data_IF_040773017773
#
_entry.id   IF_040773017773
#
_cell.length_a   1.000
_cell.length_b   1.000
_cell.length_c   1.000
_cell.angle_alpha   90.00
_cell.angle_beta   90.00
_cell.angle_gamma   90.00
#
_symmetry.space_group_name_H-M   'P 1'
#
loop_
_entity.id
_entity.type
_entity.pdbx_description
1 polymer ?
#
# COMPACT_ATOMS: atom_id res chain seq x y z
N UNK A 1 -41.31 -34.24 -55.87
CA UNK A 1 -43.17 -34.75 -55.35
C UNK A 1 -43.12 -34.09 -53.61
N UNK A 2 -43.13 -33.17 -53.23
CA UNK A 2 -43.99 -32.58 -51.93
C UNK A 2 -43.22 -32.64 -50.95
N UNK A 3 -43.17 -31.05 -50.04
CA UNK A 3 -43.82 -30.05 -50.08
C UNK A 3 -44.91 -30.89 -48.85
N UNK A 4 -44.74 -30.49 -47.65
CA UNK A 4 -44.93 -30.67 -46.26
C UNK A 4 -44.95 -29.32 -45.30
N UNK A 5 -46.04 -28.42 -45.64
CA UNK A 5 -46.27 -26.97 -44.72
C UNK A 5 -46.00 -27.23 -43.37
N UNK A 6 -46.25 -25.94 -42.69
CA UNK A 6 -45.92 -25.36 -41.31
C UNK A 6 -47.46 -24.99 -40.48
N UNK A 7 -47.78 -25.85 -39.57
CA UNK A 7 -48.48 -26.00 -38.96
C UNK A 7 -48.43 -24.98 -37.60
N UNK A 8 -49.16 -23.27 -38.06
CA UNK A 8 -49.88 -22.86 -36.64
C UNK A 8 -50.20 -22.99 -35.65
N UNK A 9 -50.08 -23.19 -34.57
CA UNK A 9 -50.59 -23.00 -33.43
C UNK A 9 -51.01 -22.11 -33.06
N UNK A 10 -52.68 -21.97 -32.90
CA UNK A 10 -53.37 -20.38 -32.32
C UNK A 10 -52.86 -20.56 -31.08
N UNK A 11 -52.81 -19.15 -30.85
CA UNK A 11 -52.71 -18.34 -29.60
C UNK A 11 -53.51 -19.03 -28.25
N UNK A 12 -53.85 -19.44 -27.38
CA UNK A 12 -55.06 -19.11 -26.31
C UNK A 12 -54.67 -17.58 -25.07
N UNK A 13 -55.68 -17.20 -25.08
CA UNK A 13 -55.74 -16.04 -24.01
C UNK A 13 -55.51 -16.19 -22.70
N UNK A 14 -54.16 -16.08 -22.32
CA UNK A 14 -54.03 -16.02 -20.90
C UNK A 14 -54.96 -14.76 -20.48
N UNK A 15 -55.33 -15.08 -19.29
CA UNK A 15 -56.32 -14.21 -18.37
C UNK A 15 -56.06 -12.88 -18.10
N UNK A 16 -56.39 -11.61 -18.44
CA UNK A 16 -56.12 -10.43 -17.56
C UNK A 16 -56.01 -10.44 -16.12
N UNK A 17 -55.12 -10.99 -14.96
CA UNK A 17 -55.54 -10.11 -13.75
C UNK A 17 -55.49 -8.59 -13.56
N UNK A 18 -56.57 -8.44 -13.15
CA UNK A 18 -56.22 -6.53 -12.66
C UNK A 18 -55.59 -6.35 -11.67
N UNK A 19 -55.00 -5.29 -11.61
CA UNK A 19 -54.03 -4.23 -11.12
C UNK A 19 -54.84 -4.67 -9.29
N UNK A 20 -54.00 -5.17 -8.78
CA UNK A 20 -53.67 -4.65 -7.14
C UNK A 20 -52.99 -3.29 -6.99
N UNK A 21 -53.02 -2.06 -6.71
CA UNK A 21 -52.49 -0.99 -6.47
C UNK A 21 -51.02 -1.48 -5.94
N UNK A 22 -49.64 -1.34 -6.28
CA UNK A 22 -48.61 -1.21 -6.01
C UNK A 22 -48.03 0.45 -5.68
N UNK A 23 -48.41 0.94 -4.55
CA UNK A 23 -47.86 2.02 -4.36
C UNK A 23 -46.63 2.63 -5.28
N UNK A 24 -46.79 4.30 -6.07
CA UNK A 24 -45.63 4.29 -6.93
C UNK A 24 -44.53 4.31 -6.18
N UNK A 25 -43.37 3.09 -6.11
CA UNK A 25 -42.14 3.77 -6.26
C UNK A 25 -41.40 5.04 -7.35
N UNK A 26 -41.28 6.14 -7.05
CA UNK A 26 -40.87 6.82 -7.75
C UNK A 26 -39.66 6.51 -8.50
N UNK A 27 -39.85 6.28 -10.07
CA UNK A 27 -38.79 6.12 -10.86
C UNK A 27 -37.45 7.00 -10.66
N UNK A 28 -36.49 6.36 -10.04
CA UNK A 28 -35.36 7.08 -9.54
C UNK A 28 -34.41 7.74 -10.82
N UNK A 29 -35.15 9.28 -10.93
CA UNK A 29 -34.25 9.48 -11.94
C UNK A 29 -32.50 8.78 -12.33
N UNK A 30 -32.64 8.65 -13.87
CA UNK A 30 -31.95 8.11 -14.04
C UNK A 30 -30.85 9.61 -14.33
N UNK A 31 -29.18 8.88 -13.12
CA UNK A 31 -28.58 9.72 -12.54
C UNK A 31 -28.25 10.54 -13.95
N UNK A 32 -28.54 12.16 -13.43
CA UNK A 32 -27.71 13.13 -14.22
C UNK A 32 -26.19 13.12 -14.74
N UNK A 33 -26.26 12.71 -15.83
CA UNK A 33 -24.63 13.03 -16.08
C UNK A 33 -24.18 14.06 -16.17
N UNK A 34 -23.45 14.64 -15.49
CA UNK A 34 -22.27 15.70 -15.55
C UNK A 34 -21.50 15.67 -16.78
N UNK A 35 -21.38 16.18 -17.86
CA UNK A 35 -19.74 16.07 -18.72
C UNK A 35 -18.86 16.92 -17.79
N UNK A 36 -17.44 15.72 -17.47
CA UNK A 36 -16.61 16.51 -17.45
C UNK A 36 -16.15 18.01 -18.65
N UNK A 37 -15.84 19.10 -18.58
CA UNK A 37 -15.00 19.57 -19.36
C UNK A 37 -13.79 20.25 -18.54
N UNK A 38 -13.35 19.93 -17.64
CA UNK A 38 -11.90 20.02 -17.15
C UNK A 38 -11.40 19.33 -16.76
N UNK A 39 -9.57 18.70 -17.13
CA UNK A 39 -9.10 17.37 -16.59
C UNK A 39 -7.94 17.56 -16.38
N UNK A 40 -7.34 17.49 -14.80
CA UNK A 40 -6.09 17.75 -14.72
C UNK A 40 -5.19 15.94 -15.37
N UNK A 41 -4.47 15.95 -15.60
CA UNK A 41 -3.26 15.01 -16.14
C UNK A 41 -1.94 14.81 -14.99
N UNK A 42 -2.02 13.84 -13.97
CA UNK A 42 -1.44 13.78 -12.60
C UNK A 42 -0.65 12.88 -13.39
N UNK A 43 0.05 13.18 -14.34
CA UNK A 43 1.08 11.80 -14.54
C UNK A 43 2.14 12.97 -15.86
N UNK A 44 3.60 12.16 -16.32
CA UNK A 44 4.61 12.78 -17.36
C UNK A 44 4.35 12.03 -18.64
N UNK A 45 5.10 12.21 -19.44
CA UNK A 45 5.59 11.33 -20.66
C UNK A 45 4.43 10.69 -21.94
N UNK A 46 4.61 9.76 -22.28
CA UNK A 46 3.96 9.37 -22.97
C UNK A 46 2.05 8.86 -22.71
N UNK A 47 1.79 8.88 -21.46
CA UNK A 47 0.72 8.48 -20.80
C UNK A 47 -0.19 10.06 -20.87
N UNK A 48 0.85 10.75 -20.37
CA UNK A 48 -0.07 12.12 -20.59
C UNK A 48 -0.28 12.30 -21.47
N UNK A 49 0.82 12.38 -22.84
CA UNK A 49 -0.07 12.35 -24.18
C UNK A 49 -0.75 11.87 -24.64
N UNK A 50 -1.32 10.47 -24.00
CA UNK A 50 -1.99 9.86 -24.77
C UNK A 50 -3.54 9.99 -24.11
N UNK A 51 -3.52 10.40 -22.62
CA UNK A 51 -4.57 11.08 -21.95
C UNK A 51 -5.31 12.19 -22.81
N UNK A 52 -3.86 13.26 -22.74
CA UNK A 52 -4.61 14.50 -23.79
C UNK A 52 -4.79 14.69 -24.90
N UNK A 53 -4.61 13.31 -25.92
CA UNK A 53 -5.34 13.30 -27.09
C UNK A 53 -6.75 12.80 -27.05
N UNK A 54 -6.85 12.16 -26.51
CA UNK A 54 -8.31 11.75 -25.63
C UNK A 54 -9.37 12.34 -25.58
N UNK A 55 -9.05 13.44 -24.06
CA UNK A 55 -9.32 14.15 -23.57
C UNK A 55 -9.72 15.74 -25.07
N UNK A 56 -8.65 16.23 -25.56
CA UNK A 56 -8.81 17.02 -26.45
C UNK A 56 -9.59 16.91 -27.96
N UNK A 57 -9.23 15.97 -28.29
CA UNK A 57 -10.91 14.77 -29.37
C UNK A 57 -12.29 14.86 -28.60
N UNK A 58 -12.08 14.61 -27.29
CA UNK A 58 -13.51 14.77 -26.70
C UNK A 58 -14.21 16.46 -26.47
N UNK A 59 -13.02 17.33 -26.46
CA UNK A 59 -13.39 19.19 -26.07
C UNK A 59 -13.39 19.24 -25.04
N UNK A 60 -12.66 18.25 -23.71
CA UNK A 60 -12.12 18.24 -22.73
C UNK A 60 -10.71 19.07 -22.52
N UNK A 61 -10.98 20.17 -21.76
CA UNK A 61 -9.95 20.66 -21.03
C UNK A 61 -8.84 20.21 -20.54
N UNK A 62 -7.41 19.90 -20.86
CA UNK A 62 -6.70 19.53 -19.99
C UNK A 62 -6.05 20.27 -19.65
N UNK A 63 -5.53 20.13 -18.43
CA UNK A 63 -3.96 20.86 -17.72
C UNK A 63 -3.22 19.93 -16.88
N UNK A 64 -1.69 20.00 -17.85
CA UNK A 64 -1.12 19.03 -17.34
C UNK A 64 0.00 19.41 -16.23
N UNK A 65 0.61 18.45 -16.11
CA UNK A 65 1.60 18.46 -14.67
C UNK A 65 3.23 18.59 -15.05
N UNK A 66 4.18 19.42 -14.57
CA UNK A 66 5.35 19.23 -15.48
C UNK A 66 6.23 19.44 -13.92
N UNK A 67 7.63 19.02 -13.63
CA UNK A 67 8.28 19.04 -12.78
C UNK A 67 10.04 20.27 -13.48
N UNK A 68 10.29 20.62 -12.89
CA UNK A 68 11.88 21.76 -13.05
C UNK A 68 12.49 21.16 -14.60
N UNK A 69 12.66 19.51 -13.82
CA UNK A 69 13.69 18.95 -14.99
C UNK A 69 12.67 18.43 -16.32
N UNK A 70 11.27 18.39 -16.39
CA UNK A 70 10.08 18.26 -17.22
C UNK A 70 9.61 19.44 -18.18
N UNK A 71 10.18 20.69 -17.62
CA UNK A 71 9.89 21.60 -18.41
C UNK A 71 9.78 21.85 -19.71
N UNK A 72 11.03 21.44 -20.45
CA UNK A 72 10.99 20.87 -22.15
C UNK A 72 10.20 19.63 -22.45
N UNK A 73 9.16 18.94 -21.89
CA UNK A 73 9.19 17.88 -21.99
C UNK A 73 7.75 17.65 -22.79
N UNK A 74 7.17 17.12 -23.80
CA UNK A 74 6.30 17.17 -24.95
C UNK A 74 4.86 17.15 -24.11
N UNK A 75 5.10 16.85 -23.04
CA UNK A 75 3.69 16.62 -22.46
C UNK A 75 3.49 17.67 -21.52
N UNK A 76 4.54 18.35 -21.19
CA UNK A 76 4.23 20.13 -20.82
C UNK A 76 4.13 20.88 -21.70
N UNK A 77 4.04 20.92 -22.71
CA UNK A 77 4.03 21.21 -23.93
C UNK A 77 2.76 21.04 -24.88
N UNK A 78 2.18 19.96 -24.61
CA UNK A 78 1.08 19.84 -25.08
C UNK A 78 -0.17 19.98 -24.67
N UNK A 79 -0.58 20.69 -23.81
CA UNK A 79 -1.62 21.96 -23.40
C UNK A 79 -1.19 23.17 -23.55
N UNK A 80 -2.35 23.91 -23.62
CA UNK A 80 -1.95 25.49 -23.31
C UNK A 80 -1.97 25.35 -21.96
N UNK A 81 -2.52 24.61 -20.84
CA UNK A 81 -2.70 24.80 -19.66
C UNK A 81 -1.50 23.16 -18.98
N UNK A 82 -0.32 24.45 -18.51
CA UNK A 82 0.76 23.34 -17.69
C UNK A 82 0.96 24.16 -16.53
N UNK A 83 1.00 23.25 -15.20
CA UNK A 83 1.85 23.88 -13.94
C UNK A 83 2.71 22.84 -13.54
N UNK A 84 3.51 23.86 -12.97
CA UNK A 84 5.10 23.68 -12.32
C UNK A 84 4.91 22.75 -11.07
N UNK A 85 5.20 21.88 -10.82
CA UNK A 85 5.25 20.93 -9.55
C UNK A 85 6.57 21.29 -8.84
N UNK A 86 7.76 22.12 -9.14
CA UNK A 86 8.97 22.06 -9.10
C UNK A 86 10.06 21.36 -9.20
N UNK A 87 10.14 19.98 -7.74
CA UNK A 87 11.08 19.61 -8.16
C UNK A 87 11.19 18.78 -7.98
N UNK A 88 11.58 17.51 -8.36
CA UNK A 88 11.36 16.35 -9.16
C UNK A 88 10.06 14.72 -8.36
N UNK A 89 10.64 15.11 -7.33
CA UNK A 89 9.89 14.50 -6.51
C UNK A 89 8.24 14.87 -6.39
N UNK A 90 7.80 16.02 -6.53
CA UNK A 90 6.84 16.47 -6.33
C UNK A 90 5.36 15.99 -7.65
N UNK A 91 5.74 15.18 -8.05
CA UNK A 91 5.13 14.05 -8.62
C UNK A 91 3.85 12.93 -8.01
N UNK A 92 4.53 12.74 -7.11
CA UNK A 92 4.07 11.88 -5.74
C UNK A 92 3.39 13.02 -4.58
N UNK A 93 3.12 14.22 -4.79
CA UNK A 93 2.79 14.86 -3.57
C UNK A 93 1.25 15.62 -3.91
N UNK A 94 0.76 14.72 -3.51
CA UNK A 94 -0.73 14.49 -3.60
C UNK A 94 -1.31 15.55 -3.12
N UNK A 95 -0.76 16.30 -2.09
CA UNK A 95 -2.05 17.77 -1.39
C UNK A 95 -1.58 18.45 -2.45
N UNK A 96 0.11 18.43 -2.57
CA UNK A 96 -0.22 19.84 -3.87
C UNK A 96 -0.56 19.70 -4.92
N UNK A 97 -0.86 18.53 -5.51
CA UNK A 97 -1.11 17.89 -6.83
C UNK A 97 -2.83 18.69 -6.65
N UNK A 98 -3.51 17.94 -5.27
CA UNK A 98 -5.44 18.66 -4.64
C UNK A 98 -5.23 19.90 -4.90
N UNK A 99 -3.87 21.07 -4.24
CA UNK A 99 -4.00 22.38 -3.70
C UNK A 99 -4.16 23.14 -5.30
N UNK A 100 -3.58 22.64 -6.07
CA UNK A 100 -3.08 23.46 -7.54
C UNK A 100 -4.50 22.87 -8.39
N UNK A 101 -5.12 21.67 -8.43
CA UNK A 101 -6.77 21.38 -8.99
C UNK A 101 -7.42 22.27 -8.48
N UNK A 102 -7.32 22.38 -7.42
CA UNK A 102 -8.72 23.42 -6.52
C UNK A 102 -8.35 24.97 -6.72
N UNK A 103 -7.23 25.28 -7.49
CA UNK A 103 -6.78 26.89 -7.41
C UNK A 103 -7.37 27.33 -8.59
N UNK A 104 -7.53 26.28 -9.26
CA UNK A 104 -7.14 26.51 -11.43
C UNK A 104 -8.73 25.68 -11.87
N UNK A 105 -9.99 25.61 -10.43
CA UNK A 105 -10.98 25.49 -10.91
C UNK A 105 -11.26 23.65 -11.52
N UNK A 106 -10.18 22.84 -11.49
CA UNK A 106 -10.22 21.59 -11.89
C UNK A 106 -11.91 20.63 -11.86
N UNK A 107 -12.15 19.70 -12.52
CA UNK A 107 -13.19 19.00 -12.33
C UNK A 107 -12.67 17.33 -12.31
N UNK A 108 -12.12 17.28 -12.73
CA UNK A 108 -11.60 16.01 -12.61
C UNK A 108 -9.83 15.77 -12.83
N UNK A 109 -9.07 14.28 -12.58
CA UNK A 109 -7.79 14.21 -12.47
C UNK A 109 -8.02 12.72 -13.10
N UNK A 110 -7.35 12.76 -13.79
CA UNK A 110 -6.56 11.48 -14.52
C UNK A 110 -5.58 11.11 -13.99
N UNK A 111 -4.66 9.92 -13.50
CA UNK A 111 -3.72 9.78 -12.34
C UNK A 111 -2.83 8.74 -13.54
N UNK A 112 -3.17 8.40 -14.72
CA UNK A 112 -2.40 7.74 -15.83
C UNK A 112 -2.37 6.52 -14.69
N UNK A 113 -1.11 5.81 -15.23
CA UNK A 113 -0.54 5.07 -14.53
C UNK A 113 0.94 5.18 -13.62
N UNK A 114 1.43 3.96 -13.03
CA UNK A 114 2.29 4.47 -11.78
C UNK A 114 1.82 5.91 -10.93
N UNK A 115 3.28 6.49 -10.35
CA UNK A 115 2.71 6.93 -9.18
C UNK A 115 1.49 7.51 -8.62
N UNK A 116 -0.10 8.18 -8.36
CA UNK A 116 -0.51 8.22 -7.52
C UNK A 116 -1.65 7.50 -7.93
N UNK A 117 -1.54 6.88 -9.01
CA UNK A 117 -2.55 6.20 -9.74
C UNK A 117 -3.25 5.12 -8.72
N UNK A 118 -1.81 4.28 -7.76
CA UNK A 118 -2.92 3.13 -7.05
C UNK A 118 -3.10 3.68 -5.61
N UNK A 119 -2.67 4.83 -5.45
CA UNK A 119 -2.53 5.19 -3.86
C UNK A 119 -4.15 5.63 -3.55
N UNK A 120 -4.43 5.06 -2.55
CA UNK A 120 -5.82 4.91 -2.04
C UNK A 120 -6.51 5.96 -1.78
N UNK A 121 -5.64 6.38 -0.50
CA UNK A 121 -5.25 7.75 0.26
C UNK A 121 -5.33 9.44 -0.73
N UNK A 122 -4.86 9.12 -1.75
CA UNK A 122 -4.68 9.90 -2.91
C UNK A 122 -6.06 10.47 -3.49
N UNK A 123 -6.75 9.06 -4.08
CA UNK A 123 -8.03 8.89 -4.82
C UNK A 123 -9.09 9.25 -3.61
N UNK A 124 -9.31 9.27 -2.35
CA UNK A 124 -10.19 9.01 -1.03
C UNK A 124 -10.10 10.96 -1.31
N UNK A 125 -8.57 11.35 -0.98
CA UNK A 125 -8.93 12.70 -0.87
C UNK A 125 -9.52 13.66 -2.20
N UNK A 126 -9.30 13.08 -3.27
CA UNK A 126 -9.46 13.90 -4.62
C UNK A 126 -11.25 14.18 -4.44
N UNK A 127 -11.94 13.20 -4.02
CA UNK A 127 -12.96 12.74 -3.90
C UNK A 127 -13.79 14.15 -3.09
N UNK A 128 -13.07 13.69 -1.70
CA UNK A 128 -13.79 14.75 -0.36
C UNK A 128 -13.25 16.42 -0.73
N UNK A 129 -12.69 16.34 -1.67
CA UNK A 129 -12.32 17.67 -2.17
C UNK A 129 -13.28 18.41 -3.64
N UNK A 130 -14.15 17.39 -3.83
CA UNK A 130 -15.13 17.30 -4.98
C UNK A 130 -14.50 17.40 -6.49
N UNK A 131 -13.24 16.52 -6.46
CA UNK A 131 -12.37 16.60 -7.81
C UNK A 131 -12.78 15.12 -7.74
N UNK A 132 -13.39 14.81 -9.08
CA UNK A 132 -13.31 13.34 -9.98
C UNK A 132 -12.07 12.51 -10.21
N UNK A 133 -12.04 12.18 -9.48
CA UNK A 133 -11.05 10.81 -9.31
C UNK A 133 -11.54 9.84 -10.64
N UNK A 134 -10.54 10.01 -12.29
CA UNK A 134 -10.83 9.07 -13.20
C UNK A 134 -10.46 7.65 -12.64
N UNK A 135 -10.95 6.84 -12.71
CA UNK A 135 -10.85 5.13 -12.71
C UNK A 135 -11.02 4.12 -14.01
N UNK A 136 -10.46 3.82 -13.92
CA UNK A 136 -11.44 2.71 -15.29
C UNK A 136 -10.95 1.50 -14.62
N UNK A 137 -12.65 0.55 -15.08
CA UNK A 137 -12.53 -0.71 -14.52
C UNK A 137 -13.62 -1.64 -15.55
N UNK A 138 -12.75 -2.96 -15.86
CA UNK A 138 -13.83 -3.65 -16.74
C UNK A 138 -14.83 -3.99 -16.00
N UNK A 139 -16.10 -3.92 -16.88
CA UNK A 139 -17.49 -3.77 -16.52
C UNK A 139 -18.03 -4.78 -15.81
N UNK A 140 -18.23 -5.54 -14.67
CA UNK A 140 -18.37 -6.66 -14.10
C UNK A 140 -17.33 -7.41 -13.26
N UNK A 141 -16.14 -6.40 -13.35
CA UNK A 141 -14.96 -7.01 -12.35
C UNK A 141 -14.79 -6.02 -10.98
N UNK A 142 -15.15 -5.27 -10.37
CA UNK A 142 -15.30 -4.46 -9.74
C UNK A 142 -15.86 -4.95 -8.28
N UNK A 143 -14.75 -5.55 -7.72
CA UNK A 143 -15.42 -6.16 -6.53
C UNK A 143 -14.64 -5.42 -5.50
N UNK A 144 -16.11 -4.72 -5.05
CA UNK A 144 -15.84 -4.68 -3.50
C UNK A 144 -15.53 -5.26 -2.23
N UNK A 145 -14.35 -5.53 -1.50
CA UNK A 145 -13.88 -5.88 -1.04
C UNK A 145 -13.56 -5.32 1.02
N UNK A 146 -14.15 -5.46 1.92
CA UNK A 146 -13.76 -5.13 2.90
C UNK A 146 -12.75 -5.84 4.09
N UNK A 147 -11.51 -5.25 3.91
CA UNK A 147 -10.61 -6.05 4.81
C UNK A 147 -10.47 -5.75 5.97
N UNK A 148 -10.51 -6.57 7.34
CA UNK A 148 -10.56 -6.28 8.42
C UNK A 148 -9.48 -7.16 9.14
N UNK A 149 -8.22 -6.53 9.36
CA UNK A 149 -7.21 -7.06 9.89
C UNK A 149 -6.73 -6.94 11.71
N UNK A 150 -6.76 -7.59 11.97
CA UNK A 150 -7.20 -7.84 13.51
C UNK A 150 -5.11 -8.04 13.75
N UNK A 151 -4.94 -6.49 14.35
CA UNK A 151 -3.69 -6.54 14.85
C UNK A 151 -3.16 -7.13 16.71
N UNK A 152 -2.49 -8.22 16.69
CA UNK A 152 -2.27 -8.30 18.06
C UNK A 152 -1.96 -7.27 18.95
N UNK A 153 -1.93 -7.35 19.94
CA UNK A 153 -2.28 -6.21 21.21
C UNK A 153 -0.89 -6.95 21.47
N UNK A 154 0.24 -5.97 22.04
CA UNK A 154 1.38 -6.36 22.82
C UNK A 154 1.39 -7.82 23.63
N UNK A 155 0.40 -8.14 23.94
CA UNK A 155 0.74 -9.22 24.65
C UNK A 155 0.49 -11.01 23.92
N UNK A 156 -0.13 -10.72 22.83
CA UNK A 156 -0.63 -12.10 22.03
C UNK A 156 0.38 -12.50 20.70
N UNK A 157 0.93 -13.51 20.82
CA UNK A 157 1.61 -13.85 19.60
C UNK A 157 1.10 -14.24 18.45
N UNK A 158 1.53 -13.87 17.88
CA UNK A 158 1.94 -13.93 15.92
C UNK A 158 0.95 -14.32 15.14
N UNK A 159 -0.46 -14.32 15.50
CA UNK A 159 -1.37 -14.40 14.26
C UNK A 159 -2.38 -13.39 13.74
N UNK A 160 -1.30 -12.73 13.08
CA UNK A 160 -2.06 -11.77 12.07
C UNK A 160 -3.38 -12.13 11.50
N UNK A 161 -4.35 -12.00 11.84
CA UNK A 161 -5.32 -12.53 10.56
C UNK A 161 -5.74 -11.92 10.18
N UNK A 162 -5.88 -11.68 8.69
CA UNK A 162 -6.64 -11.07 7.53
C UNK A 162 -8.08 -11.08 7.59
N UNK A 163 -9.33 -10.88 7.71
CA UNK A 163 -10.94 -11.35 7.68
C UNK A 163 -10.79 -10.58 5.86
N UNK A 164 -11.38 -11.13 4.91
CA UNK A 164 -11.68 -10.35 3.69
C UNK A 164 -13.29 -11.13 3.80
N UNK A 165 -14.41 -9.88 3.21
CA UNK A 165 -15.48 -10.23 2.96
C UNK A 165 -15.54 -9.53 1.35
N UNK A 166 -16.20 -10.33 0.70
CA UNK A 166 -15.82 -9.91 -0.30
C UNK A 166 -17.03 -11.08 -1.22
N UNK A 167 -18.16 -10.40 -2.04
CA UNK A 167 -19.72 -10.71 -2.41
C UNK A 167 -20.39 -11.79 -1.68
N UNK A 168 -20.42 -11.26 -0.59
CA UNK A 168 -20.76 -11.64 1.01
C UNK A 168 -20.46 -13.24 1.69
N UNK A 169 -18.94 -13.08 1.26
CA UNK A 169 -18.31 -14.51 1.32
C UNK A 169 -17.01 -13.95 2.26
N UNK A 170 -17.55 -14.82 3.44
CA UNK A 170 -16.14 -13.98 4.43
C UNK A 170 -15.20 -15.32 4.62
N UNK A 171 -13.49 -14.78 3.88
CA UNK A 171 -12.34 -15.85 4.17
C UNK A 171 -11.80 -14.92 5.00
N UNK A 172 -10.85 -16.35 5.67
CA UNK A 172 -10.49 -16.09 6.60
C UNK A 172 -8.80 -16.62 6.23
N UNK A 173 -8.02 -15.22 6.21
CA UNK A 173 -6.20 -15.83 5.85
C UNK A 173 -5.80 -15.38 7.00
N UNK A 174 -4.54 -16.49 6.93
CA UNK A 174 -3.44 -16.21 7.80
C UNK A 174 -2.38 -15.78 7.62
N UNK A 175 -1.64 -14.59 8.12
CA UNK A 175 -0.35 -14.37 7.52
C UNK A 175 0.72 -15.05 7.87
N UNK A 176 1.00 -16.02 7.02
CA UNK A 176 2.29 -16.59 7.75
C UNK A 176 3.32 -16.06 7.66
N UNK A 177 4.32 -16.36 8.52
CA UNK A 177 5.44 -15.11 8.35
C UNK A 177 6.48 -15.72 7.68
N UNK A 178 7.26 -14.71 7.24
CA UNK A 178 8.57 -15.35 5.93
C UNK A 178 9.34 -16.28 6.28
N UNK A 179 9.85 -17.09 5.98
CA UNK A 179 10.72 -18.37 6.41
C UNK A 179 12.08 -17.71 7.09
N UNK A 180 12.40 -16.70 6.18
CA UNK A 180 13.70 -15.86 7.13
C UNK A 180 13.19 -14.84 8.33
N UNK A 181 11.96 -14.85 8.41
CA UNK A 181 11.84 -13.92 9.66
C UNK A 181 12.34 -14.42 11.13
N UNK A 182 11.83 -15.94 11.29
CA UNK A 182 12.19 -16.98 12.18
C UNK A 182 14.17 -16.04 12.69
N UNK A 183 14.66 -16.40 11.67
CA UNK A 183 16.19 -16.05 10.94
C UNK A 183 16.74 -14.70 11.35
N UNK A 184 15.72 -13.46 11.20
CA UNK A 184 16.23 -11.84 11.21
C UNK A 184 15.55 -11.94 12.81
N UNK A 185 14.53 -12.76 13.76
CA UNK A 185 14.58 -12.99 14.83
C UNK A 185 15.85 -13.65 15.76
N UNK A 186 16.71 -13.73 14.72
CA UNK A 186 17.75 -14.65 15.66
C UNK A 186 17.39 -15.85 16.40
N UNK A 187 16.29 -16.07 16.42
CA UNK A 187 16.12 -17.90 16.99
C UNK A 187 16.93 -18.82 16.07
N UNK A 188 18.40 -18.40 16.38
CA UNK A 188 19.10 -19.61 16.28
C UNK A 188 19.59 -19.12 17.89
N UNK A 189 18.47 -20.08 18.74
CA UNK A 189 18.98 -20.35 20.54
C UNK A 189 20.37 -21.42 20.24
N UNK A 190 21.58 -19.95 19.91
CA UNK A 190 23.03 -20.34 20.93
C UNK A 190 22.38 -20.00 22.43
N UNK A 191 22.07 -20.70 23.07
CA UNK A 191 21.87 -20.31 24.53
C UNK A 191 22.62 -19.76 25.01
N UNK A 192 21.78 -18.46 25.46
CA UNK A 192 22.67 -17.31 25.79
C UNK A 192 23.77 -16.57 25.13
N UNK A 193 23.30 -16.17 23.66
CA UNK A 193 24.67 -15.36 23.18
C UNK A 193 23.69 -14.33 22.28
N UNK A 194 24.10 -13.00 21.61
CA UNK A 194 23.39 -12.31 20.78
C UNK A 194 24.54 -12.56 19.73
N UNK A 195 23.60 -12.78 18.07
CA UNK A 195 24.69 -12.26 17.17
C UNK A 195 24.50 -10.98 16.28
N UNK A 196 25.92 -10.74 15.16
CA UNK A 196 25.54 -10.29 14.17
C UNK A 196 23.88 -10.12 13.38
N UNK A 197 23.12 -8.89 13.28
CA UNK A 197 21.78 -9.34 12.23
C UNK A 197 22.09 -9.36 10.78
N UNK A 198 23.79 -8.64 10.25
CA UNK A 198 23.69 -8.57 8.88
C UNK A 198 25.46 -8.18 9.17
N UNK A 199 26.16 -8.31 8.03
CA UNK A 199 27.96 -8.18 8.46
C UNK A 199 27.71 -6.12 8.62
N UNK A 200 28.73 -6.54 9.69
CA UNK A 200 28.83 -4.57 10.07
C UNK A 200 30.02 -4.57 10.89
N UNK A 201 30.38 -3.54 11.53
CA UNK A 201 31.55 -2.92 12.46
C UNK A 201 31.05 -2.69 13.50
N UNK A 202 31.73 -3.18 14.61
CA UNK A 202 31.80 -2.70 15.93
C UNK A 202 32.05 -1.44 15.93
N UNK A 203 31.09 -0.53 16.73
CA UNK A 203 31.70 0.91 17.14
C UNK A 203 31.64 1.27 18.38
N UNK A 204 31.36 0.49 19.23
CA UNK A 204 31.92 0.63 20.72
C UNK A 204 30.59 -0.56 21.70
N UNK A 205 31.07 -0.63 22.29
CA UNK A 205 30.47 -1.81 23.12
C UNK A 205 29.86 -0.94 24.22
N UNK A 206 28.42 -1.03 24.87
CA UNK A 206 27.84 -0.26 26.19
C UNK A 206 27.49 -0.55 26.68
N UNK A 207 28.30 -1.99 27.29
CA UNK A 207 28.38 -2.81 28.31
C UNK A 207 29.73 -3.31 28.52
N UNK A 208 30.47 -3.69 29.95
CA UNK A 208 31.49 -4.69 30.14
C UNK A 208 31.11 -6.04 30.43
N UNK A 209 32.06 -6.90 30.46
CA UNK A 209 32.45 -8.62 30.61
C UNK A 209 32.14 -8.23 32.47
N UNK A 210 30.67 -9.50 33.18
CA UNK A 210 30.54 -9.03 34.58
C UNK A 210 29.48 -8.15 34.35
N UNK A 211 28.75 -7.39 33.75
CA UNK A 211 27.81 -6.55 33.93
C UNK A 211 26.51 -7.50 33.29
N UNK A 212 25.22 -6.91 34.72
CA UNK A 212 23.84 -7.34 34.93
C UNK A 212 23.10 -6.42 33.99
N UNK A 213 22.87 -7.54 33.02
CA UNK A 213 21.81 -6.33 31.75
C UNK A 213 20.12 -6.93 31.63
N UNK A 214 19.38 -5.75 31.61
CA UNK A 214 17.98 -6.34 31.69
C UNK A 214 17.44 -6.45 30.43
N UNK A 215 16.63 -7.26 29.93
CA UNK A 215 16.07 -7.24 28.55
C UNK A 215 15.67 -5.61 28.15
N UNK A 216 16.24 -5.55 26.60
CA UNK A 216 16.09 -4.54 26.28
C UNK A 216 17.68 -3.66 26.08
N UNK A 217 17.90 -3.36 27.05
CA UNK A 217 19.22 -3.13 27.54
C UNK A 217 20.44 -2.84 26.48
N UNK A 218 20.80 -1.56 25.82
CA UNK A 218 21.67 -1.56 25.07
C UNK A 218 23.20 -2.33 25.24
N UNK A 219 23.88 -3.31 24.33
CA UNK A 219 24.87 -3.83 24.58
C UNK A 219 25.64 -3.59 23.97
N UNK A 220 25.77 -3.22 22.17
CA UNK A 220 26.72 -3.31 21.35
C UNK A 220 26.58 -2.57 20.62
N UNK A 221 27.02 -0.87 19.81
CA UNK A 221 26.78 -0.11 18.75
C UNK A 221 27.35 -0.81 17.91
N UNK A 222 26.44 -1.21 16.46
CA UNK A 222 27.30 -1.88 15.16
C UNK A 222 27.15 -0.68 14.19
N UNK A 223 28.02 -0.62 13.26
CA UNK A 223 27.89 0.18 11.38
C UNK A 223 27.49 -1.14 10.93
N UNK A 224 26.29 -0.75 10.16
CA UNK A 224 26.15 -1.59 8.71
C UNK A 224 25.19 -0.48 7.85
N UNK A 225 25.92 -0.57 6.36
CA UNK A 225 25.39 0.52 5.70
C UNK A 225 24.83 2.13 6.02
N UNK A 226 26.09 2.12 6.66
CA UNK A 226 26.46 3.69 6.71
C UNK A 226 25.71 4.48 8.05
N UNK A 227 25.22 3.41 8.32
CA UNK A 227 24.22 3.72 9.98
C UNK A 227 24.12 3.26 11.35
N UNK A 228 24.16 3.65 12.49
CA UNK A 228 24.34 2.79 13.45
C UNK A 228 23.24 2.64 13.83
N UNK A 229 23.58 1.21 14.55
CA UNK A 229 22.63 0.46 14.96
C UNK A 229 22.55 -0.27 16.32
N UNK A 230 22.02 0.07 17.50
CA UNK A 230 21.99 -0.40 18.86
C UNK A 230 21.30 -1.35 18.83
N UNK A 231 22.39 -2.64 19.16
CA UNK A 231 21.96 -4.02 19.47
C UNK A 231 21.58 -3.92 20.93
N UNK A 232 20.47 -4.55 21.42
CA UNK A 232 19.87 -4.42 22.43
C UNK A 232 19.57 -5.70 23.24
N UNK A 233 19.62 -6.56 24.36
CA UNK A 233 19.60 -7.44 25.39
C UNK A 233 18.15 -8.31 25.17
N UNK A 234 18.07 -9.17 24.37
CA UNK A 234 16.68 -10.14 24.29
C UNK A 234 16.29 -10.77 25.47
N UNK A 235 16.92 -10.34 26.54
CA UNK A 235 16.74 -11.19 28.30
C UNK A 235 17.58 -11.06 29.09
N UNK A 236 16.96 -10.77 30.45
CA UNK A 236 18.03 -10.17 31.44
C UNK A 236 19.58 -11.44 31.68
N UNK A 237 20.46 -10.95 32.58
CA UNK A 237 21.56 -12.03 32.65
C UNK A 237 22.76 -11.27 32.70
N UNK A 238 23.54 -11.72 32.82
CA UNK A 238 24.99 -11.53 33.21
C UNK A 238 25.86 -11.79 31.96
N UNK A 239 26.76 -10.46 31.76
CA UNK A 239 26.87 -10.32 30.64
C UNK A 239 28.90 -11.03 30.90
N UNK A 240 28.92 -12.79 30.08
CA UNK A 240 29.97 -13.59 30.00
C UNK A 240 31.38 -13.03 29.71
N UNK A 241 31.07 -12.58 28.11
CA UNK A 241 32.03 -12.22 27.49
C UNK A 241 31.44 -11.40 26.52
N UNK A 242 32.38 -10.18 25.75
CA UNK A 242 32.43 -9.49 24.45
C UNK A 242 32.71 -10.21 23.49
N UNK A 243 32.36 -10.58 22.33
CA UNK A 243 33.44 -11.45 21.15
C UNK A 243 34.24 -10.79 20.86
N UNK A 244 33.88 -9.46 20.68
CA UNK A 244 34.64 -8.44 19.21
C UNK A 244 35.10 -6.99 20.52
N UNK A 245 36.07 -6.28 19.85
CA UNK A 245 36.47 -5.15 20.14
C UNK A 245 35.67 -4.14 19.22
N UNK A 246 36.36 -2.93 19.36
CA UNK A 246 35.84 -1.29 18.58
C UNK A 246 36.32 -1.56 17.27
N UNK A 247 36.38 -1.60 16.32
CA UNK A 247 36.84 -1.80 14.78
C UNK A 247 36.58 -2.83 14.12
N UNK A 248 36.17 -3.99 14.84
CA UNK A 248 36.03 -5.32 14.26
C UNK A 248 35.04 -4.94 13.37
N UNK A 249 35.54 -5.84 12.13
CA UNK A 249 34.62 -6.73 11.12
C UNK A 249 33.94 -8.40 11.39
N UNK A 250 32.48 -7.66 11.27
CA UNK A 250 32.00 -8.95 11.76
C UNK A 250 31.28 -9.64 10.55
N UNK A 251 30.59 -10.72 10.58
CA UNK A 251 29.91 -11.20 9.31
C UNK A 251 28.61 -11.55 10.17
N UNK A 252 27.35 -11.34 9.45
CA UNK A 252 26.35 -12.12 9.55
C UNK A 252 26.40 -13.47 10.47
N UNK A 253 25.41 -13.71 11.73
CA UNK A 253 25.35 -14.85 12.37
C UNK A 253 26.86 -14.46 13.25
N UNK A 254 27.79 -14.07 13.16
CA UNK A 254 28.79 -13.88 14.45
C UNK A 254 28.73 -13.75 16.03
N UNK A 255 29.09 -14.29 16.70
CA UNK A 255 28.19 -13.71 18.22
C UNK A 255 28.93 -12.32 18.52
N UNK A 256 28.53 -11.60 19.17
CA UNK A 256 28.94 -10.40 19.23
C UNK A 256 28.97 -10.51 21.00
N UNK A 257 28.22 -10.76 21.86
CA UNK A 257 27.76 -11.23 23.29
C UNK A 257 27.53 -12.26 23.70
N UNK A 258 28.22 -12.83 25.15
CA UNK A 258 27.90 -14.15 25.47
C UNK A 258 27.48 -13.62 27.14
N UNK A 259 26.15 -14.19 27.30
CA UNK A 259 25.45 -13.94 29.00
C UNK A 259 25.72 -15.57 29.55
N UNK A 260 25.93 -15.33 30.87
CA UNK A 260 26.15 -16.69 31.87
C UNK A 260 25.17 -17.71 31.38
N UNK A 261 25.67 -18.99 31.61
CA UNK A 261 24.49 -19.67 31.35
C UNK A 261 23.82 -19.84 33.08
N UNK A 262 22.54 -19.70 32.69
CA UNK A 262 22.04 -19.59 34.18
C UNK A 262 21.94 -21.01 34.30
N UNK A 263 22.69 -21.65 35.54
CA UNK A 263 22.45 -22.75 35.87
C UNK A 263 21.16 -23.74 36.72
N UNK A 264 20.90 -24.09 35.75
CA UNK A 264 19.48 -24.68 36.00
C UNK A 264 19.62 -25.14 37.26
N UNK A 265 18.73 -25.10 38.27
CA UNK A 265 19.04 -25.10 39.62
C UNK A 265 17.83 -26.14 39.72
N UNK A 266 18.38 -27.59 39.89
CA UNK A 266 17.29 -28.74 40.25
C UNK A 266 17.45 -28.15 41.31
N UNK A 267 16.03 -28.16 41.81
CA UNK A 267 15.10 -28.89 42.97
C UNK A 267 15.15 -30.00 43.05
N UNK A 268 15.67 -30.23 44.29
CA UNK A 268 15.51 -31.75 44.81
C UNK A 268 14.40 -31.79 45.08
#
# INVERSE_FOLDING_TARGET
MRSMKAKHRLARPFPRLLSTAATGVSASAAPQITPITSLLIANRGEIALRIHKTADRLGIRTTTLYTDPDASSQHAACSPHSLSLGNPKSYLDGDRIISLAKQHGIQALHPGYGFLSENPAFASRCEKEGIVFLTTFFPGERIHSTVVRTTPNATETQDSKVVVFQHGVRTELALLPPKWFEKALGLKEIAASVVAPMPCKVLRNEVAEGDVVKKGAPLVVIESMKMETVIRSPQDGVVKKLAHKEGDICKAGTVLVLFEEEAANEAS
#
